data_IF_236056794817
#
_entry.id   IF_236056794817
#
_cell.length_a   1.000
_cell.length_b   1.000
_cell.length_c   1.000
_cell.angle_alpha   90.00
_cell.angle_beta   90.00
_cell.angle_gamma   90.00
#
_symmetry.space_group_name_H-M   'P 1'
#
loop_
_entity.id
_entity.type
_entity.pdbx_description
1 polymer ?
#
# COMPACT_ATOMS: atom_id res chain seq x y z
N UNK A 1 -18.35 -3.20 -8.73
CA UNK A 1 -17.66 -2.02 -9.33
C UNK A 1 -16.15 -1.92 -8.06
N UNK A 2 -15.45 -2.58 -7.93
CA UNK A 2 -14.73 -2.03 -6.69
C UNK A 2 -13.08 -1.27 -7.41
N UNK A 3 -12.58 -1.04 -8.66
CA UNK A 3 -12.04 -0.70 -9.23
C UNK A 3 -12.16 1.19 -9.10
N UNK A 4 -12.54 1.99 -8.18
CA UNK A 4 -12.40 3.32 -8.25
C UNK A 4 -10.80 3.50 -8.68
N UNK A 5 -10.36 3.57 -9.77
CA UNK A 5 -8.80 4.50 -9.73
C UNK A 5 -9.24 5.66 -9.64
N UNK A 6 -8.53 6.44 -8.50
CA UNK A 6 -8.85 7.89 -8.73
C UNK A 6 -8.13 8.51 -9.77
N UNK A 7 -8.21 8.78 -10.96
CA UNK A 7 -7.52 9.88 -11.78
C UNK A 7 -6.96 10.86 -11.41
N UNK A 8 -7.39 11.28 -10.24
CA UNK A 8 -7.37 12.71 -9.44
C UNK A 8 -6.80 12.97 -8.01
N UNK A 9 -4.97 12.91 -8.41
CA UNK A 9 -4.30 13.14 -6.50
C UNK A 9 -5.19 13.66 -5.87
N UNK A 10 -5.65 15.01 -6.21
CA UNK A 10 -6.29 16.18 -5.29
C UNK A 10 -7.46 15.71 -4.41
N UNK A 11 -8.27 14.53 -5.43
CA UNK A 11 -9.09 14.11 -4.76
C UNK A 11 -9.43 13.17 -3.95
N UNK A 12 -8.22 12.57 -3.79
CA UNK A 12 -8.46 11.30 -3.38
C UNK A 12 -7.89 11.39 -1.83
N UNK A 13 -6.82 12.60 -1.78
CA UNK A 13 -6.62 12.90 -0.12
C UNK A 13 -7.33 13.28 1.19
N UNK A 14 -8.40 13.98 0.43
CA UNK A 14 -9.12 14.79 1.16
C UNK A 14 -10.33 13.78 1.66
N UNK A 15 -10.63 12.58 1.18
CA UNK A 15 -11.45 11.24 1.38
C UNK A 15 -10.91 10.60 2.40
N UNK A 16 -9.65 10.33 2.18
CA UNK A 16 -8.72 9.15 3.05
C UNK A 16 -8.48 10.00 4.51
N UNK A 17 -8.16 11.12 4.39
CA UNK A 17 -7.89 12.21 5.85
C UNK A 17 -9.25 12.06 6.49
N UNK A 18 -10.42 12.53 5.94
CA UNK A 18 -11.47 12.36 6.61
C UNK A 18 -11.91 10.91 7.20
N UNK A 19 -11.72 9.65 6.22
CA UNK A 19 -12.17 8.57 6.78
C UNK A 19 -11.17 8.29 7.55
N UNK A 20 -10.11 8.47 7.95
CA UNK A 20 -8.96 7.45 8.75
C UNK A 20 -8.77 8.30 9.57
N UNK A 21 -8.30 9.72 10.05
CA UNK A 21 -7.56 10.92 10.47
C UNK A 21 -8.95 11.74 11.13
N UNK A 22 -10.53 11.93 10.69
CA UNK A 22 -11.50 12.64 11.00
C UNK A 22 -10.97 13.75 10.75
N UNK A 23 -9.85 14.43 10.30
CA UNK A 23 -9.20 15.35 10.23
C UNK A 23 -7.98 15.71 11.00
N UNK A 24 -7.59 14.66 11.81
CA UNK A 24 -6.83 15.20 12.86
C UNK A 24 -5.53 13.83 12.25
N UNK A 25 -4.53 14.66 11.85
CA UNK A 25 -3.31 13.81 11.41
C UNK A 25 -2.60 13.28 12.39
N UNK A 26 -2.62 11.91 12.86
CA UNK A 26 -1.69 10.83 13.66
C UNK A 26 -0.82 10.17 12.85
N UNK A 27 0.80 10.73 13.03
CA UNK A 27 2.16 10.09 12.57
C UNK A 27 1.97 8.38 12.52
N UNK A 28 2.28 8.09 11.33
CA UNK A 28 2.35 6.60 11.17
C UNK A 28 3.31 5.92 11.71
N UNK A 29 4.15 6.32 12.05
CA UNK A 29 5.41 5.79 13.06
C UNK A 29 5.57 5.93 14.49
N UNK A 30 4.88 7.14 14.88
CA UNK A 30 4.71 6.64 16.07
C UNK A 30 3.75 7.14 17.14
N UNK A 31 2.87 7.53 16.18
CA UNK A 31 1.38 7.74 16.64
C UNK A 31 0.90 9.22 17.26
N UNK A 32 2.36 9.81 17.53
CA UNK A 32 1.97 11.06 17.87
C UNK A 32 1.40 12.05 16.68
N UNK A 33 0.23 13.09 17.17
CA UNK A 33 -0.79 13.98 16.89
C UNK A 33 0.02 15.40 16.50
N UNK A 34 1.21 15.32 17.30
CA UNK A 34 1.67 16.34 17.04
C UNK A 34 2.70 16.62 15.74
N UNK A 35 1.79 16.93 14.56
CA UNK A 35 1.90 17.01 13.26
C UNK A 35 2.03 18.03 12.34
N UNK A 36 2.80 18.75 11.49
CA UNK A 36 2.53 19.63 10.52
C UNK A 36 2.41 19.46 9.19
N UNK A 37 1.55 20.15 8.54
CA UNK A 37 1.50 19.96 6.93
C UNK A 37 2.14 20.14 6.49
N UNK A 38 2.97 19.94 5.11
CA UNK A 38 3.81 19.79 3.87
C UNK A 38 3.07 20.23 2.84
N UNK A 39 2.32 21.09 2.60
CA UNK A 39 1.40 21.89 1.66
C UNK A 39 2.45 21.28 0.17
N UNK A 40 3.71 21.14 0.09
CA UNK A 40 4.14 21.36 -1.04
C UNK A 40 4.28 19.84 -2.01
N UNK A 41 4.08 19.02 -1.01
CA UNK A 41 4.13 17.68 -1.02
C UNK A 41 2.83 16.83 -0.43
N UNK A 42 1.90 16.92 -0.34
CA UNK A 42 0.78 16.78 0.00
C UNK A 42 1.28 15.40 1.00
N UNK A 43 2.11 15.86 2.14
CA UNK A 43 2.99 14.91 2.93
C UNK A 43 2.33 15.88 4.37
N UNK A 44 3.02 15.08 5.44
CA UNK A 44 2.77 15.74 7.14
C UNK A 44 4.06 15.45 7.34
N UNK A 45 4.62 16.34 7.94
CA UNK A 45 5.93 16.17 9.14
C UNK A 45 5.63 15.76 10.63
N UNK A 46 5.68 15.10 10.83
CA UNK A 46 5.86 14.48 12.42
C UNK A 46 6.95 14.91 13.49
N UNK A 47 6.13 16.39 14.54
CA UNK A 47 7.48 16.91 15.25
C UNK A 47 7.50 16.33 16.21
N UNK A 48 7.12 15.27 16.47
CA UNK A 48 7.76 14.36 17.74
C UNK A 48 9.12 13.31 17.34
N UNK A 49 8.84 12.45 16.03
CA UNK A 49 9.61 11.60 15.71
C UNK A 49 10.58 11.96 14.52
N UNK A 50 10.36 13.32 14.19
CA UNK A 50 10.92 14.38 12.93
C UNK A 50 11.21 13.80 11.70
N UNK A 51 9.62 12.73 11.26
CA UNK A 51 9.66 11.74 9.86
C UNK A 51 8.34 12.14 9.22
N UNK A 52 8.72 12.22 7.68
CA UNK A 52 7.74 12.90 7.18
C UNK A 52 7.09 11.16 6.60
N UNK A 53 5.52 11.79 6.75
CA UNK A 53 4.65 10.76 6.09
C UNK A 53 3.38 11.39 5.58
N UNK A 54 2.71 10.32 4.76
CA UNK A 54 1.47 10.73 4.04
C UNK A 54 0.38 9.62 4.46
N UNK A 55 -0.70 10.18 3.96
CA UNK A 55 -1.89 9.28 4.09
C UNK A 55 -1.90 7.89 2.73
N UNK A 56 -1.12 8.82 1.87
CA UNK A 56 -0.91 7.73 0.68
C UNK A 56 -0.44 6.75 0.88
N UNK A 57 0.82 6.83 1.53
CA UNK A 57 2.27 5.88 1.79
C UNK A 57 1.39 4.44 2.55
N UNK A 58 1.03 3.62 1.98
CA UNK A 58 0.43 2.13 2.29
C UNK A 58 -1.18 2.37 2.56
N UNK A 59 -1.98 2.76 1.80
CA UNK A 59 -3.37 2.67 2.12
C UNK A 59 -4.41 2.43 1.03
N UNK A 60 -4.81 1.68 0.75
CA UNK A 60 -6.29 1.36 0.03
C UNK A 60 -7.27 0.36 1.26
N UNK A 61 -8.12 1.34 1.06
CA UNK A 61 -9.58 0.51 1.47
C UNK A 61 -10.85 -0.81 0.94
N UNK A 62 -10.65 -1.82 0.98
CA UNK A 62 -11.86 -2.57 -0.11
C UNK A 62 -12.86 -2.97 1.24
N UNK A 63 -14.01 -2.08 0.81
CA UNK A 63 -15.62 -2.26 1.92
C UNK A 63 -15.65 -3.37 1.67
N UNK A 64 -15.51 -4.16 1.03
CA UNK A 64 -16.42 -5.89 1.10
C UNK A 64 -15.84 -7.20 1.90
N UNK A 65 -14.35 -6.57 2.30
CA UNK A 65 -13.89 -7.51 3.26
C UNK A 65 -12.83 -6.61 3.92
N UNK A 66 -12.48 -7.30 5.62
CA UNK A 66 -12.09 -6.02 6.53
C UNK A 66 -10.76 -6.24 6.30
N UNK A 67 -10.08 -5.22 4.98
CA UNK A 67 -9.08 -5.86 4.53
C UNK A 67 -8.52 -3.85 4.39
N UNK A 68 -7.16 -4.12 5.11
CA UNK A 68 -6.07 -2.94 4.98
C UNK A 68 -4.78 -3.11 3.91
N UNK A 69 -5.13 -2.42 2.33
CA UNK A 69 -4.18 -2.82 1.69
C UNK A 69 -3.22 -1.45 1.39
N UNK A 70 -1.56 -2.29 1.93
CA UNK A 70 -0.55 -1.22 1.85
C UNK A 70 -0.02 -1.17 1.03
N UNK A 71 -0.43 -0.43 -0.16
CA UNK A 71 0.32 -0.18 -1.72
C UNK A 71 1.49 0.67 -1.57
N UNK A 72 2.37 0.15 -2.15
CA UNK A 72 3.84 0.74 -2.50
C UNK A 72 3.85 0.75 -3.47
N UNK A 73 4.03 1.96 -4.31
CA UNK A 73 4.95 2.24 -6.52
C UNK A 73 6.37 2.00 -5.65
N UNK A 74 6.81 1.59 -6.73
CA UNK A 74 8.59 1.40 -7.11
C UNK A 74 8.73 2.75 -7.08
N UNK A 75 9.89 3.13 -5.63
CA UNK A 75 10.99 4.30 -6.49
C UNK A 75 12.33 3.70 -6.06
N UNK A 76 13.33 4.58 -5.55
CA UNK A 76 14.74 4.38 -5.35
C UNK A 76 14.58 3.71 -3.86
N UNK A 77 13.59 3.77 -3.23
CA UNK A 77 13.38 2.90 -1.59
C UNK A 77 12.99 1.37 -2.17
N UNK A 78 12.80 0.97 -3.43
CA UNK A 78 12.67 -0.63 -3.16
C UNK A 78 11.31 -1.23 -2.76
N UNK A 79 10.89 -2.47 -3.32
CA UNK A 79 9.80 -2.60 -3.02
C UNK A 79 9.51 -2.78 -1.78
N UNK A 80 7.66 -3.50 -0.89
CA UNK A 80 8.01 -4.34 0.05
C UNK A 80 9.05 -5.40 0.15
N UNK A 81 10.24 -4.86 1.08
CA UNK A 81 11.54 -6.35 1.40
C UNK A 81 10.55 -7.13 2.69
N UNK A 82 11.45 -8.20 3.27
CA UNK A 82 11.35 -8.43 4.30
C UNK A 82 11.11 -7.70 5.72
N UNK A 83 12.11 -6.77 5.82
CA UNK A 83 12.15 -5.48 6.67
C UNK A 83 11.03 -4.89 6.93
N UNK A 84 11.02 -4.34 5.94
CA UNK A 84 9.62 -3.88 5.46
C UNK A 84 8.22 -4.51 5.89
N UNK A 85 7.94 -5.50 5.26
CA UNK A 85 6.62 -6.57 5.79
C UNK A 85 6.86 -6.52 7.41
N UNK A 86 7.93 -6.80 8.15
CA UNK A 86 7.87 -6.82 9.61
C UNK A 86 7.47 -5.50 10.33
N UNK A 87 8.16 -4.86 9.82
CA UNK A 87 7.88 -3.38 10.32
C UNK A 87 6.23 -2.88 10.26
N UNK A 88 5.71 -3.13 9.38
CA UNK A 88 4.46 -2.91 8.88
C UNK A 88 3.92 -3.79 9.79
N UNK A 89 3.61 -4.91 9.62
CA UNK A 89 3.23 -5.84 10.27
C UNK A 89 2.92 -5.79 11.71
N UNK A 90 4.09 -4.93 12.41
CA UNK A 90 4.19 -4.81 13.89
C UNK A 90 3.34 -3.29 14.22
N UNK A 91 3.30 -2.20 13.32
CA UNK A 91 2.71 -1.06 12.77
C UNK A 91 1.02 -1.10 13.00
N UNK A 92 0.92 -2.09 12.49
CA UNK A 92 -0.34 -1.87 12.33
C UNK A 92 -1.25 -3.48 12.83
N UNK A 93 -0.34 -4.34 14.01
CA UNK A 93 -0.43 -5.26 14.95
C UNK A 93 -1.88 -5.27 15.35
N UNK A 94 -2.38 -3.65 16.11
CA UNK A 94 -3.59 -3.74 16.82
C UNK A 94 -4.80 -2.99 16.07
N UNK A 95 -4.39 -3.39 14.34
CA UNK A 95 -5.68 -3.36 13.35
C UNK A 95 -6.48 -4.25 13.40
N UNK A 96 -7.70 -4.61 13.50
CA UNK A 96 -8.94 -5.63 13.42
C UNK A 96 -9.07 -6.24 11.92
N UNK A 97 -7.78 -4.95 11.11
CA UNK A 97 -8.37 -5.35 9.21
C UNK A 97 -7.32 -6.59 8.96
N UNK A 98 -7.48 -7.83 8.35
CA UNK A 98 -6.47 -8.27 7.51
C UNK A 98 -5.70 -7.16 6.63
N UNK A 99 -4.07 -7.83 6.83
CA UNK A 99 -2.85 -6.59 5.83
C UNK A 99 -2.91 -7.66 4.64
N UNK A 100 -2.95 -6.60 3.83
CA UNK A 100 -2.21 -7.01 2.44
C UNK A 100 -1.44 -5.94 1.89
N UNK A 101 -0.44 -6.70 1.76
CA UNK A 101 1.00 -5.84 1.00
C UNK A 101 0.93 -5.62 -0.13
N UNK A 102 0.72 -4.92 -0.89
CA UNK A 102 1.24 -4.55 -2.73
C UNK A 102 2.08 -3.94 -2.72
N UNK A 103 3.69 -4.60 -3.74
CA UNK A 103 4.34 -3.65 -4.66
C UNK A 103 3.66 -3.46 -5.94
N UNK A 104 3.67 -1.90 -6.11
CA UNK A 104 3.24 -1.64 -7.56
C UNK A 104 4.22 -1.32 -8.40
N UNK A 105 4.51 -1.91 -9.67
CA UNK A 105 5.45 -1.49 -10.68
C UNK A 105 4.99 -0.77 -11.81
N UNK A 106 5.71 0.02 -12.44
CA UNK A 106 4.98 0.62 -14.16
C UNK A 106 4.91 -0.88 -15.22
N UNK A 107 6.17 -1.63 -15.04
CA UNK A 107 6.32 -3.08 -15.96
C UNK A 107 7.13 -3.93 -15.37
N UNK A 108 7.39 -5.29 -15.70
CA UNK A 108 7.45 -6.35 -15.90
C UNK A 108 9.69 -6.46 -15.62
N UNK A 109 9.50 -5.65 -16.78
CA UNK A 109 11.17 -5.30 -16.89
C UNK A 109 11.92 -4.91 -15.71
N UNK A 110 11.27 -3.41 -15.35
CA UNK A 110 11.20 -2.93 -14.29
C UNK A 110 11.49 -4.05 -12.38
N UNK A 111 10.23 -4.80 -12.28
CA UNK A 111 10.02 -5.60 -11.85
C UNK A 111 11.01 -6.43 -11.55
N UNK A 112 11.24 -6.78 -12.14
CA UNK A 112 12.62 -8.14 -12.78
C UNK A 112 14.14 -7.55 -11.69
N UNK A 113 14.32 -6.44 -11.82
CA UNK A 113 15.31 -6.27 -11.24
C UNK A 113 15.59 -5.95 -9.69
N UNK A 114 14.15 -5.82 -9.60
CA UNK A 114 13.83 -6.24 -7.70
C UNK A 114 13.10 -7.20 -7.43
N UNK A 115 13.11 -8.20 -8.47
CA UNK A 115 12.09 -9.76 -7.90
C UNK A 115 12.89 -10.78 -6.57
N UNK A 116 14.48 -10.18 -6.73
CA UNK A 116 15.18 -11.27 -5.40
C UNK A 116 14.91 -10.30 -3.94
N UNK A 117 14.51 -9.35 -3.86
CA UNK A 117 13.97 -8.06 -2.94
C UNK A 117 12.64 -7.98 -2.25
N UNK A 118 11.42 -8.55 -3.11
CA UNK A 118 9.88 -8.67 -2.89
C UNK A 118 9.71 -9.96 -2.02
N UNK A 119 9.22 -9.52 -0.88
CA UNK A 119 9.01 -10.28 0.19
C UNK A 119 8.18 -11.45 0.01
N UNK A 120 8.11 -12.72 0.45
CA UNK A 120 7.10 -13.62 0.46
C UNK A 120 5.80 -12.91 1.14
N UNK A 121 4.44 -13.59 1.39
CA UNK A 121 3.56 -13.00 1.65
C UNK A 121 3.12 -11.32 1.77
N UNK A 122 3.57 -11.17 0.22
CA UNK A 122 3.43 -9.83 -0.38
C UNK A 122 2.81 -10.38 -1.77
N UNK A 123 1.94 -9.46 -2.37
CA UNK A 123 1.28 -9.18 -3.40
C UNK A 123 2.12 -8.08 -4.56
N UNK A 124 2.06 -8.56 -5.83
CA UNK A 124 2.73 -7.29 -6.91
C UNK A 124 1.80 -7.19 -7.98
N UNK A 125 1.61 -5.67 -8.05
CA UNK A 125 0.68 -5.48 -9.14
C UNK A 125 1.14 -4.57 -10.66
N UNK A 126 1.25 -4.90 -11.57
CA UNK A 126 2.42 -4.10 -12.76
C UNK A 126 1.24 -3.41 -13.54
N UNK A 127 1.17 -2.39 -13.89
CA UNK A 127 0.61 -1.29 -14.56
C UNK A 127 -0.03 -1.99 -16.44
N UNK A 128 1.31 -2.37 -16.91
CA UNK A 128 1.07 -3.19 -17.77
C UNK A 128 0.15 -4.25 -18.17
N UNK A 129 -0.49 -4.98 -17.00
CA UNK A 129 -0.83 -6.24 -16.84
C UNK A 129 -2.26 -5.40 -15.75
N UNK A 130 -2.76 -4.66 -15.78
CA UNK A 130 -3.67 -3.53 -14.56
C UNK A 130 -4.76 -4.73 -14.19
N UNK A 131 -5.18 -6.06 -15.07
CA UNK A 131 -6.43 -7.18 -14.92
C UNK A 131 -5.67 -8.22 -14.07
N UNK A 132 -4.52 -8.35 -14.01
CA UNK A 132 -3.48 -9.34 -12.94
C UNK A 132 -3.08 -8.54 -11.99
N UNK A 133 -2.50 -9.43 -10.79
CA UNK A 133 -2.32 -10.13 -9.68
C UNK A 133 -0.87 -10.81 -9.60
N UNK A 134 -0.01 -10.89 -9.10
CA UNK A 134 1.24 -11.97 -8.76
C UNK A 134 1.29 -11.76 -7.44
N UNK A 135 0.82 -13.41 -6.80
CA UNK A 135 1.12 -13.47 -5.45
C UNK A 135 2.79 -14.14 -5.04
N UNK A 136 3.04 -13.40 -4.41
CA UNK A 136 4.38 -13.95 -3.93
C UNK A 136 4.06 -14.98 -2.68
N UNK A 137 3.32 -15.60 -2.27
CA UNK A 137 3.57 -17.09 -1.98
C UNK A 137 2.51 -18.29 -2.35
N UNK A 138 2.43 -19.61 -1.90
CA UNK A 138 1.72 -20.73 -2.31
C UNK A 138 0.68 -21.47 -1.55
N UNK A 139 1.00 -21.11 -0.22
CA UNK A 139 -0.39 -22.18 0.49
C UNK A 139 -1.71 -22.13 0.18
N UNK A 140 -2.10 -20.99 -0.10
CA UNK A 140 -3.77 -20.25 -0.63
C UNK A 140 -4.49 -20.70 -2.06
N UNK A 141 -3.40 -20.17 -2.74
CA UNK A 141 -4.11 -20.37 -4.42
C UNK A 141 -3.38 -21.06 -5.64
N UNK A 142 -3.62 -22.49 -5.15
CA UNK A 142 -3.15 -23.61 -6.12
C UNK A 142 -4.59 -24.30 -6.92
N UNK A 143 -4.72 -24.39 -8.12
CA UNK A 143 -5.63 -24.57 -8.83
C UNK A 143 -5.52 -24.20 -10.11
N UNK A 144 -6.74 -25.19 -11.10
CA UNK A 144 -6.39 -24.91 -12.56
C UNK A 144 -7.15 -23.94 -12.82
N UNK A 145 -6.93 -22.34 -13.67
CA UNK A 145 -7.84 -21.40 -14.22
C UNK A 145 -8.30 -22.26 -15.17
N UNK A 146 -10.06 -21.91 -15.10
CA UNK A 146 -10.67 -22.07 -16.50
C UNK A 146 -10.37 -22.03 -17.58
N UNK A 147 -10.22 -22.65 -18.88
CA UNK A 147 -9.49 -21.79 -19.84
C UNK A 147 -11.03 -20.78 -20.63
N UNK A 148 -10.45 -19.84 -21.01
CA UNK A 148 -11.44 -18.82 -21.92
C UNK A 148 -11.40 -20.07 -22.74
N UNK A 149 -12.82 -20.46 -22.54
CA UNK A 149 -13.64 -21.09 -23.90
C UNK A 149 -13.35 -20.14 -25.38
N UNK A 150 -13.14 -20.53 -26.39
CA UNK A 150 -12.54 -19.56 -27.49
C UNK A 150 -14.32 -18.83 -27.96
#
# INVERSE_FOLDING_TARGET
>A
HIYRVFSDCSRRFSYLERHFWARRPACLYCGSKSTSPRAYEARYHCNSCNAPFSITVNTVLSGARRWLLLIKSITSHGPVNGKRHEKLSRLFAASSAGLVYVTAFPDRRTMDKYLAKISWETEVWVAEATTHIIHFNGDQYLGPYTPLVP
#
